data_IF_577848213316
#
_entry.id   IF_577848213316
#
_cell.length_a   1.000
_cell.length_b   1.000
_cell.length_c   1.000
_cell.angle_alpha   90.00
_cell.angle_beta   90.00
_cell.angle_gamma   90.00
#
_symmetry.space_group_name_H-M   'P 1'
#
loop_
_entity.id
_entity.type
_entity.pdbx_description
1 polymer ?
#
# COMPACT_ATOMS: atom_id res chain seq x y z
N UNK A 1 -9.26 -22.69 -6.39
CA UNK A 1 -9.07 -21.58 -6.94
C UNK A 1 -8.75 -20.81 -5.10
N UNK A 2 -7.50 -19.54 -5.68
CA UNK A 2 -7.11 -18.93 -4.32
C UNK A 2 -7.51 -17.39 -4.63
N UNK A 3 -8.26 -16.92 -3.41
CA UNK A 3 -7.97 -15.72 -3.62
C UNK A 3 -7.87 -14.73 -2.37
N UNK A 4 -6.52 -14.06 -3.12
CA UNK A 4 -5.68 -13.27 -1.79
C UNK A 4 -6.51 -12.24 -1.52
N UNK A 5 -7.40 -11.35 -2.22
CA UNK A 5 -7.99 -10.34 -0.96
C UNK A 5 -9.03 -10.81 -0.21
N UNK A 6 -9.21 -11.85 0.20
CA UNK A 6 -10.04 -12.70 1.04
C UNK A 6 -9.37 -12.88 2.42
N UNK A 7 -8.26 -13.24 2.08
CA UNK A 7 -7.20 -13.55 3.14
C UNK A 7 -6.90 -12.41 4.06
N UNK A 8 -6.31 -11.21 2.90
CA UNK A 8 -5.55 -10.16 3.35
C UNK A 8 -6.54 -9.43 4.31
N UNK A 9 -8.21 -9.24 3.91
CA UNK A 9 -9.13 -8.62 4.62
C UNK A 9 -10.11 -9.89 5.67
N UNK A 10 -9.56 -10.90 6.10
CA UNK A 10 -10.20 -11.51 6.93
C UNK A 10 -9.72 -11.52 8.19
N UNK A 11 -10.91 -10.74 9.23
CA UNK A 11 -10.99 -10.67 10.80
C UNK A 11 -10.69 -11.40 11.83
N UNK A 12 -10.92 -13.26 11.21
CA UNK A 12 -10.16 -14.06 12.03
C UNK A 12 -8.31 -14.39 11.66
N UNK A 13 -7.68 -13.18 10.60
CA UNK A 13 -6.21 -13.17 10.45
C UNK A 13 -6.04 -11.64 10.95
N UNK A 14 -6.49 -11.10 10.56
CA UNK A 14 -6.18 -9.91 10.81
C UNK A 14 -6.67 -8.63 11.64
N UNK A 15 -7.25 -8.05 13.10
CA UNK A 15 -7.79 -7.37 13.92
C UNK A 15 -7.84 -6.35 13.48
N UNK A 16 -9.22 -5.70 12.95
CA UNK A 16 -9.67 -4.18 12.27
C UNK A 16 -9.00 -4.74 11.26
N UNK A 17 -9.66 -5.41 9.50
CA UNK A 17 -8.75 -5.60 8.57
C UNK A 17 -9.25 -4.48 7.74
N UNK A 18 -10.25 -4.12 7.88
CA UNK A 18 -10.42 -2.52 6.70
C UNK A 18 -9.81 -1.82 6.94
N UNK A 19 -9.14 -1.65 8.51
CA UNK A 19 -8.39 -0.59 9.12
C UNK A 19 -6.94 0.20 8.12
N UNK A 20 -6.71 1.05 7.69
CA UNK A 20 -5.29 0.89 6.85
C UNK A 20 -4.50 1.75 8.30
N UNK A 21 -3.91 0.32 9.21
CA UNK A 21 -2.81 0.41 10.35
C UNK A 21 -1.46 -0.27 9.91
N UNK A 22 -0.56 0.61 9.85
CA UNK A 22 0.74 0.06 9.53
C UNK A 22 2.11 -0.71 10.41
N UNK A 23 1.37 -0.37 11.74
CA UNK A 23 2.00 -0.70 12.50
C UNK A 23 1.69 -2.32 13.26
N UNK A 24 0.75 -2.83 12.72
CA UNK A 24 0.04 -4.33 12.89
C UNK A 24 1.17 -5.19 12.09
N UNK A 25 2.12 -4.73 11.73
CA UNK A 25 3.04 -5.43 10.40
C UNK A 25 4.60 -4.90 11.98
N UNK A 26 4.69 -4.23 12.35
CA UNK A 26 5.88 -3.71 13.37
C UNK A 26 6.37 -5.29 14.51
N UNK A 27 7.33 -5.48 14.36
CA UNK A 27 8.06 -6.39 15.00
C UNK A 27 7.48 -8.24 14.61
N UNK A 28 6.54 -7.86 13.59
CA UNK A 28 6.13 -9.35 12.38
C UNK A 28 8.10 -9.24 12.34
N UNK A 29 8.12 -10.69 11.96
CA UNK A 29 9.35 -10.82 11.26
C UNK A 29 9.68 -11.44 9.73
N UNK A 30 10.00 -12.05 8.74
CA UNK A 30 9.67 -11.98 7.06
C UNK A 30 7.93 -12.25 6.98
N UNK A 31 7.50 -11.01 6.79
CA UNK A 31 5.96 -11.28 5.85
C UNK A 31 6.55 -11.72 4.66
N UNK A 32 7.23 -11.54 4.38
CA UNK A 32 7.19 -12.30 2.91
C UNK A 32 7.43 -13.90 2.58
N UNK A 33 7.02 -14.36 3.79
CA UNK A 33 6.74 -15.75 3.96
C UNK A 33 5.47 -16.41 4.63
N UNK A 34 5.24 -15.53 4.89
CA UNK A 34 3.63 -15.36 5.20
C UNK A 34 2.41 -16.16 4.48
N UNK A 35 2.39 -17.51 4.34
CA UNK A 35 1.09 -17.80 3.19
C UNK A 35 -0.04 -17.36 3.34
N UNK A 36 -0.60 -15.84 4.64
CA UNK A 36 -2.02 -15.12 4.56
C UNK A 36 -1.41 -14.19 4.27
N UNK A 37 -0.43 -13.58 3.74
CA UNK A 37 0.40 -12.30 3.24
C UNK A 37 0.73 -12.86 1.87
N UNK A 38 0.10 -12.42 0.81
CA UNK A 38 0.44 -12.82 -0.51
C UNK A 38 0.03 -11.67 -1.62
N UNK A 39 0.12 -10.42 -1.77
CA UNK A 39 -0.12 -9.05 -2.32
C UNK A 39 1.15 -10.03 -4.02
N UNK A 40 1.99 -10.22 -3.97
CA UNK A 40 2.53 -10.60 -5.03
C UNK A 40 2.42 -12.17 -5.75
N UNK A 41 1.84 -12.42 -5.04
CA UNK A 41 1.19 -14.24 -5.77
C UNK A 41 2.59 -14.68 -4.78
N UNK A 42 2.50 -15.79 -5.79
CA UNK A 42 3.72 -17.06 -4.63
C UNK A 42 4.05 -18.04 -5.46
N UNK A 43 5.46 -18.78 -5.10
CA UNK A 43 5.98 -20.10 -5.45
C UNK A 43 6.66 -19.83 -7.17
N UNK A 44 6.36 -20.56 -7.95
CA UNK A 44 7.60 -20.19 -9.22
C UNK A 44 6.66 -18.68 -10.12
N UNK A 45 5.43 -18.96 -9.44
CA UNK A 45 5.27 -17.35 -10.26
C UNK A 45 5.15 -16.19 -9.77
N UNK A 46 5.85 -15.96 -8.39
CA UNK A 46 5.65 -15.36 -7.73
C UNK A 46 6.50 -13.80 -8.57
N UNK A 47 5.95 -12.39 -8.63
CA UNK A 47 5.87 -11.52 -8.74
C UNK A 47 7.48 -11.02 -9.22
N UNK A 48 8.00 -11.39 -10.51
CA UNK A 48 9.06 -11.53 -10.64
C UNK A 48 9.98 -9.74 -10.39
N UNK A 49 9.11 -9.02 -10.09
CA UNK A 49 9.27 -7.75 -10.10
C UNK A 49 9.03 -7.08 -8.30
N UNK A 50 8.02 -7.99 -7.52
CA UNK A 50 8.33 -7.91 -6.40
C UNK A 50 9.24 -6.72 -5.63
N UNK A 51 10.94 -7.03 -5.44
CA UNK A 51 11.80 -6.63 -5.42
C UNK A 51 11.72 -5.25 -5.57
N UNK A 52 11.86 -4.88 -6.66
CA UNK A 52 11.92 -3.79 -7.54
C UNK A 52 10.93 -2.67 -6.87
N UNK A 53 9.27 -3.22 -7.14
CA UNK A 53 8.20 -2.22 -6.79
C UNK A 53 8.24 -2.08 -5.01
N UNK A 54 8.78 -2.88 -4.54
CA UNK A 54 9.43 -2.65 -2.72
C UNK A 54 9.95 -1.05 -3.11
N UNK A 55 11.12 -1.47 -3.66
CA UNK A 55 12.39 -0.43 -3.49
C UNK A 55 11.34 0.91 -4.22
N UNK A 56 10.57 0.91 -5.85
CA UNK A 56 10.37 2.16 -6.05
C UNK A 56 9.34 2.32 -5.64
N UNK A 57 8.40 1.85 -4.56
CA UNK A 57 7.38 2.38 -3.41
C UNK A 57 7.88 3.31 -2.20
N UNK A 58 8.97 2.92 -2.04
CA UNK A 58 9.64 3.15 -0.75
C UNK A 58 10.52 4.37 -0.87
N UNK A 59 10.88 4.85 -2.48
CA UNK A 59 11.69 5.95 -2.61
C UNK A 59 10.33 7.03 -2.83
N UNK A 60 9.70 6.43 -3.36
CA UNK A 60 8.77 7.29 -3.69
C UNK A 60 8.01 7.85 -2.48
N UNK A 61 7.58 6.37 -1.93
CA UNK A 61 7.01 7.37 -0.40
C UNK A 61 8.21 8.32 0.58
N UNK A 62 9.25 7.69 0.78
CA UNK A 62 10.31 8.73 0.74
C UNK A 62 10.31 10.19 0.82
N UNK A 63 10.10 10.48 -0.59
CA UNK A 63 10.34 11.97 -1.63
C UNK A 63 9.09 12.49 -1.09
N UNK A 64 8.06 11.61 -1.15
CA UNK A 64 6.54 12.46 -0.56
C UNK A 64 6.29 12.94 0.58
N UNK A 65 7.16 11.99 2.00
CA UNK A 65 7.11 12.18 2.92
C UNK A 65 8.04 13.71 3.42
N UNK A 66 8.92 13.44 3.15
CA UNK A 66 10.09 14.24 3.51
C UNK A 66 10.06 15.43 2.75
N UNK A 67 9.73 15.89 1.47
CA UNK A 67 9.81 17.12 0.73
C UNK A 67 8.67 17.50 0.62
N UNK A 68 7.43 16.94 0.77
CA UNK A 68 6.15 17.86 0.73
C UNK A 68 4.98 17.20 1.40
N UNK A 69 3.98 18.15 0.90
CA UNK A 69 2.58 17.95 2.02
C UNK A 69 1.79 18.27 1.47
N UNK A 70 0.77 17.24 1.43
CA UNK A 70 -0.56 16.77 0.45
C UNK A 70 -1.80 17.08 1.03
N UNK A 71 -2.89 17.65 0.47
CA UNK A 71 -4.05 17.63 0.85
C UNK A 71 -5.27 17.35 -0.27
N UNK A 72 -6.20 16.48 0.22
CA UNK A 72 -7.42 15.94 -0.87
C UNK A 72 -8.14 16.69 -1.15
N UNK A 73 -8.58 17.12 -2.42
CA UNK A 73 -9.21 18.39 -2.98
C UNK A 73 -10.67 17.68 -2.72
N UNK A 74 -10.64 16.45 -4.42
CA UNK A 74 -12.24 15.95 -4.60
C UNK A 74 -11.49 14.17 -5.39
N UNK A 75 -12.57 13.97 -5.10
CA UNK A 75 -12.40 12.36 -5.63
C UNK A 75 -11.88 11.46 -4.68
N UNK A 76 -11.23 10.24 -4.78
CA UNK A 76 -10.48 9.43 -4.24
C UNK A 76 -11.59 8.00 -3.75
N UNK A 77 -13.02 8.36 -4.46
CA UNK A 77 -13.83 6.62 -4.54
C UNK A 77 -12.91 6.04 -5.31
N UNK A 78 -13.01 4.55 -4.95
CA UNK A 78 -12.62 3.27 -5.18
C UNK A 78 -13.11 2.36 -5.51
N UNK A 79 -13.18 1.70 -6.65
CA UNK A 79 -14.21 0.79 -7.33
C UNK A 79 -12.89 -0.15 -7.29
N UNK A 80 -12.92 -1.39 -6.81
CA UNK A 80 -12.51 -2.71 -7.58
C UNK A 80 -13.35 -3.70 -8.43
N UNK A 81 -12.98 -3.68 -9.63
CA UNK A 81 -13.19 -4.63 -10.51
C UNK A 81 -12.46 -5.24 -11.59
N UNK A 82 -11.60 -5.00 -12.67
CA UNK A 82 -10.59 -6.11 -12.42
C UNK A 82 -9.10 -5.61 -12.18
N UNK A 83 -9.54 -4.39 -11.50
CA UNK A 83 -8.29 -4.15 -10.58
C UNK A 83 -8.94 -2.75 -9.59
N UNK A 84 -8.16 -2.01 -9.20
CA UNK A 84 -8.60 -0.76 -8.27
C UNK A 84 -8.36 0.21 -9.24
N UNK A 85 -9.43 1.11 -9.28
CA UNK A 85 -9.55 2.36 -9.98
C UNK A 85 -10.26 3.67 -9.38
N UNK A 86 -9.70 4.65 -9.71
CA UNK A 86 -10.11 5.36 -9.15
C UNK A 86 -10.96 6.13 -10.38
N UNK A 87 -12.24 6.02 -10.38
CA UNK A 87 -13.01 6.38 -11.78
C UNK A 87 -13.19 8.09 -11.87
N UNK A 88 -13.24 8.61 -10.66
CA UNK A 88 -13.27 10.55 -10.67
C UNK A 88 -11.80 11.18 -10.16
N UNK A 89 -10.69 10.22 -10.24
CA UNK A 89 -9.29 10.56 -9.80
C UNK A 89 -9.21 10.40 -8.29
N UNK A 90 -7.80 10.69 -8.28
CA UNK A 90 -7.41 11.10 -6.64
C UNK A 90 -7.00 12.75 -6.79
N UNK A 91 -7.88 13.78 -6.71
CA UNK A 91 -6.95 15.53 -6.82
C UNK A 91 -6.60 15.57 -5.58
N UNK A 92 -5.34 15.56 -5.49
CA UNK A 92 -4.37 16.47 -4.26
C UNK A 92 -3.40 17.75 -5.09
N UNK A 93 -3.88 18.77 -3.65
CA UNK A 93 -2.85 19.48 -3.54
C UNK A 93 -1.95 19.80 -2.88
N UNK A 94 -0.14 19.42 -3.65
CA UNK A 94 0.78 19.24 -2.98
C UNK A 94 0.99 20.95 -2.78
N UNK A 95 2.46 21.02 -1.78
CA UNK A 95 3.22 22.02 -1.48
C UNK A 95 4.60 21.55 -1.02
N UNK A 96 5.58 21.69 -1.47
CA UNK A 96 6.82 21.72 -1.00
C UNK A 96 7.16 22.28 0.33
N UNK A 97 7.97 21.48 0.75
CA UNK A 97 8.53 21.84 2.54
C UNK A 97 9.90 21.86 2.30
N UNK A 98 10.37 23.29 2.59
CA UNK A 98 11.80 24.15 2.27
C UNK A 98 11.84 23.73 3.87
N UNK A 99 13.14 22.88 4.38
CA UNK A 99 13.60 22.74 5.14
C UNK A 99 15.19 23.94 5.47
N UNK A 100 14.70 24.89 5.24
CA UNK A 100 15.28 26.55 5.56
C UNK A 100 15.16 26.73 6.65
N UNK A 101 13.98 26.57 7.67
CA UNK A 101 14.17 27.46 9.20
C UNK A 101 14.24 26.05 10.19
N UNK A 102 15.44 25.53 10.92
CA UNK A 102 15.11 25.26 12.55
C UNK A 102 16.60 26.04 12.65
#
# INVERSE_FOLDING_TARGET
MVCPPAIHLNPEKYHDPLSFNPWRWKGQGSITTSKHFMPFGGGMRLCAGSEYEKLQMSVVLHFLLTKYRWTKIKGGEIKQTLGVVFPNGLHIKVKEVNHEQE
#
